data_IF_068318235496
#
_entry.id   IF_068318235496
#
_cell.length_a   1.000
_cell.length_b   1.000
_cell.length_c   1.000
_cell.angle_alpha   90.00
_cell.angle_beta   90.00
_cell.angle_gamma   90.00
#
_symmetry.space_group_name_H-M   'P 1'
#
loop_
_entity.id
_entity.type
_entity.pdbx_description
1 polymer ?
#
# COMPACT_ATOMS: atom_id res chain seq x y z
N UNK A 1 37.39 -28.03 24.49
CA UNK A 1 36.85 -26.70 23.07
C UNK A 1 35.49 -26.55 22.79
N UNK A 2 35.39 -26.03 22.92
CA UNK A 2 33.29 -25.76 22.63
C UNK A 2 32.87 -25.15 21.05
N UNK A 3 32.67 -26.35 20.00
CA UNK A 3 31.78 -25.98 19.15
C UNK A 3 30.71 -25.67 18.78
N UNK A 4 30.78 -24.58 18.02
CA UNK A 4 29.57 -23.81 17.66
C UNK A 4 29.46 -24.10 15.96
N UNK A 5 28.58 -24.69 15.48
CA UNK A 5 28.16 -24.37 14.11
C UNK A 5 27.06 -23.88 13.53
N UNK A 6 27.40 -22.68 12.91
CA UNK A 6 26.33 -21.59 11.56
C UNK A 6 26.27 -22.12 10.54
N UNK A 7 24.77 -21.79 10.28
CA UNK A 7 24.34 -22.08 9.13
C UNK A 7 23.70 -20.63 8.69
N UNK A 8 24.49 -20.01 7.65
CA UNK A 8 24.06 -18.88 7.11
C UNK A 8 23.20 -18.82 6.35
N UNK A 9 22.10 -18.11 6.10
CA UNK A 9 20.87 -18.18 5.21
C UNK A 9 21.22 -16.67 4.09
N UNK A 10 21.99 -16.90 3.27
CA UNK A 10 22.10 -16.03 1.76
C UNK A 10 20.21 -15.23 1.46
N UNK A 11 19.49 -14.26 1.41
CA UNK A 11 18.69 -14.13 0.23
C UNK A 11 18.34 -14.60 -0.54
N UNK A 12 17.37 -14.78 -1.45
CA UNK A 12 16.65 -15.25 -2.54
C UNK A 12 16.63 -14.42 -3.77
N UNK A 13 16.52 -13.16 -2.83
CA UNK A 13 16.28 -11.81 -3.98
C UNK A 13 18.04 -11.66 -5.10
N UNK A 14 17.38 -11.55 -6.32
CA UNK A 14 18.71 -11.02 -7.41
C UNK A 14 19.68 -10.17 -6.70
N UNK A 15 20.98 -10.26 -7.09
CA UNK A 15 21.91 -9.63 -6.14
C UNK A 15 22.28 -9.74 -4.74
N UNK A 16 21.38 -10.24 -4.21
CA UNK A 16 21.77 -11.17 -2.67
C UNK A 16 22.88 -11.41 -1.83
N UNK A 17 23.62 -12.11 -3.23
CA UNK A 17 25.29 -12.74 -2.87
C UNK A 17 26.42 -12.09 -2.84
N UNK A 18 27.52 -12.25 -1.99
CA UNK A 18 28.60 -11.51 -2.18
C UNK A 18 30.00 -12.37 -1.97
N UNK A 19 31.43 -11.85 -2.44
CA UNK A 19 32.44 -11.84 -2.04
C UNK A 19 33.18 -11.15 -1.53
N UNK A 20 32.61 -10.82 -0.44
CA UNK A 20 33.37 -9.60 0.25
C UNK A 20 33.56 -10.68 1.88
N UNK A 21 34.45 -10.35 2.32
CA UNK A 21 34.69 -11.44 3.60
C UNK A 21 33.58 -10.87 4.58
N UNK A 22 32.97 -12.21 5.16
CA UNK A 22 32.20 -12.24 6.16
C UNK A 22 32.82 -12.73 7.75
N UNK A 23 32.53 -11.78 8.89
CA UNK A 23 32.98 -11.97 10.14
C UNK A 23 31.88 -12.26 11.15
N UNK A 24 32.11 -13.36 12.22
CA UNK A 24 31.25 -13.65 13.05
C UNK A 24 31.44 -13.01 14.58
N UNK A 25 30.91 -13.05 15.58
CA UNK A 25 31.39 -12.85 17.24
C UNK A 25 30.22 -13.65 17.58
N UNK A 26 29.95 -14.76 18.46
CA UNK A 26 28.99 -14.85 19.06
C UNK A 26 29.18 -14.35 20.78
N UNK A 27 28.33 -13.79 21.16
CA UNK A 27 27.51 -13.46 22.58
C UNK A 27 27.30 -14.01 23.59
N UNK A 28 27.66 -14.29 24.48
CA UNK A 28 26.89 -15.59 25.58
C UNK A 28 27.15 -14.37 26.52
N UNK A 29 26.35 -15.64 27.81
CA UNK A 29 26.15 -15.16 29.15
C UNK A 29 27.71 -14.72 29.55
N UNK A 30 28.74 -15.69 29.45
CA UNK A 30 29.90 -15.92 30.51
C UNK A 30 30.62 -15.04 29.49
N UNK A 31 30.87 -14.89 28.07
CA UNK A 31 32.12 -14.67 27.36
C UNK A 31 31.35 -14.78 25.80
N UNK A 32 32.47 -13.87 25.21
CA UNK A 32 32.89 -13.75 23.85
C UNK A 32 33.26 -14.53 22.90
N UNK A 33 33.00 -14.84 22.01
CA UNK A 33 33.97 -15.27 21.16
C UNK A 33 35.06 -14.25 20.33
N UNK A 34 36.21 -15.53 20.03
CA UNK A 34 37.16 -14.76 19.09
C UNK A 34 36.14 -13.76 17.76
N UNK A 35 36.36 -12.88 16.92
CA UNK A 35 36.52 -12.65 15.88
C UNK A 35 36.77 -13.45 14.82
N UNK A 36 35.54 -14.44 14.17
CA UNK A 36 35.49 -15.66 13.08
C UNK A 36 35.34 -15.60 11.83
N UNK A 37 36.62 -15.50 10.81
CA UNK A 37 35.70 -15.28 9.49
C UNK A 37 34.74 -16.35 9.20
N UNK A 38 34.72 -16.18 8.82
CA UNK A 38 32.81 -17.31 7.94
C UNK A 38 34.13 -17.94 6.26
N UNK A 39 34.95 -18.58 5.98
CA UNK A 39 35.26 -18.73 4.93
C UNK A 39 34.72 -20.09 4.39
N UNK A 40 33.73 -19.56 2.72
CA UNK A 40 33.41 -21.10 2.27
C UNK A 40 33.63 -20.24 0.40
N UNK A 41 34.47 -21.37 0.23
CA UNK A 41 35.19 -21.10 -1.38
C UNK A 41 33.91 -21.05 -1.96
N UNK A 42 33.01 -20.24 -2.63
CA UNK A 42 32.24 -20.07 -3.76
C UNK A 42 30.92 -20.16 -3.47
N UNK A 43 30.60 -20.14 -2.45
CA UNK A 43 29.18 -20.43 -1.84
C UNK A 43 28.30 -18.80 -1.20
N UNK A 44 28.81 -17.88 -0.68
CA UNK A 44 28.56 -16.73 -0.94
C UNK A 44 28.08 -15.90 -1.59
N UNK A 45 28.58 -16.87 -3.25
CA UNK A 45 27.73 -15.74 -3.95
C UNK A 45 26.35 -15.73 -4.91
N UNK A 46 26.24 -17.03 -4.04
CA UNK A 46 24.42 -17.63 -4.87
C UNK A 46 23.22 -17.31 -4.12
N UNK A 47 22.71 -16.32 -3.96
CA UNK A 47 21.39 -16.32 -4.03
C UNK A 47 20.83 -17.57 -3.54
N UNK A 48 20.21 -17.43 -2.56
CA UNK A 48 19.11 -18.63 -1.67
C UNK A 48 19.86 -19.72 -1.17
N UNK A 49 21.33 -19.68 -0.89
CA UNK A 49 22.08 -20.74 -0.67
C UNK A 49 22.19 -20.53 1.10
N UNK A 50 22.55 -21.80 1.32
CA UNK A 50 23.06 -21.99 3.04
C UNK A 50 24.38 -22.42 3.17
N UNK A 51 24.89 -21.86 4.08
CA UNK A 51 26.52 -21.51 3.96
C UNK A 51 26.46 -22.18 5.63
N UNK A 52 27.29 -23.53 5.87
CA UNK A 52 27.79 -24.08 7.07
C UNK A 52 29.01 -23.38 7.57
N UNK A 53 29.41 -23.04 8.38
CA UNK A 53 30.60 -23.14 9.24
C UNK A 53 30.81 -23.03 10.86
N UNK A 54 31.83 -23.29 11.18
CA UNK A 54 32.33 -23.36 12.66
C UNK A 54 33.03 -22.36 13.43
N UNK A 55 32.84 -21.94 14.66
CA UNK A 55 33.84 -21.56 15.57
C UNK A 55 33.76 -21.81 16.59
N UNK A 56 34.80 -22.37 16.73
CA UNK A 56 35.50 -22.87 17.96
C UNK A 56 35.96 -22.09 18.94
N UNK A 57 36.14 -21.77 20.32
CA UNK A 57 36.21 -21.36 21.30
C UNK A 57 36.87 -22.23 21.99
N UNK A 58 37.78 -22.04 23.24
CA UNK A 58 38.70 -22.67 24.15
C UNK A 58 37.53 -22.98 25.43
N UNK A 59 36.82 -22.10 26.01
CA UNK A 59 35.99 -22.19 26.84
C UNK A 59 34.10 -21.68 26.48
N UNK A 60 33.14 -22.70 27.10
CA UNK A 60 31.61 -23.00 27.00
C UNK A 60 31.49 -20.85 26.78
N UNK A 61 30.47 -20.68 26.49
CA UNK A 61 30.04 -18.55 26.09
C UNK A 61 28.76 -18.80 27.09
N UNK A 62 28.16 -20.08 27.46
CA UNK A 62 27.08 -20.12 28.41
C UNK A 62 26.25 -20.04 27.41
N UNK A 63 24.57 -19.67 28.12
CA UNK A 63 23.97 -19.27 27.17
C UNK A 63 23.86 -18.06 25.92
N UNK A 64 24.00 -18.07 24.65
CA UNK A 64 23.48 -17.18 23.86
C UNK A 64 22.94 -16.62 23.49
N UNK A 65 23.74 -15.11 23.64
CA UNK A 65 22.38 -13.92 23.75
C UNK A 65 22.68 -13.40 22.67
N UNK A 66 23.53 -13.08 22.23
CA UNK A 66 24.11 -12.10 20.86
C UNK A 66 24.79 -12.54 19.73
N UNK A 67 24.54 -12.12 18.32
CA UNK A 67 25.41 -12.68 17.23
C UNK A 67 25.61 -11.35 16.25
N UNK A 68 27.13 -10.81 16.32
CA UNK A 68 27.39 -9.54 16.14
C UNK A 68 27.90 -10.41 14.66
N UNK A 69 27.47 -10.16 13.29
CA UNK A 69 27.93 -10.06 12.11
C UNK A 69 28.58 -8.79 11.18
N UNK A 70 29.37 -9.05 10.31
CA UNK A 70 30.43 -7.95 9.60
C UNK A 70 30.79 -8.40 7.99
N UNK A 71 30.99 -7.33 7.95
CA UNK A 71 31.20 -7.72 6.30
C UNK A 71 32.57 -6.63 6.07
N UNK A 72 33.78 -6.91 5.87
CA UNK A 72 34.72 -6.71 5.56
C UNK A 72 34.91 -6.84 3.68
N UNK A 73 35.43 -5.71 3.39
CA UNK A 73 36.42 -5.69 1.47
C UNK A 73 37.20 -6.66 1.52
N UNK A 74 36.95 -7.76 0.54
CA UNK A 74 37.79 -8.62 -0.02
C UNK A 74 38.27 -8.27 -1.42
N UNK A 75 39.61 -7.54 -1.49
CA UNK A 75 40.54 -6.74 -2.14
C UNK A 75 40.23 -5.82 -3.04
N UNK A 76 40.60 -5.66 -4.41
CA UNK A 76 40.07 -4.46 -4.86
C UNK A 76 38.51 -4.79 -5.76
N UNK A 77 37.43 -5.69 -4.93
CA UNK A 77 36.57 -5.95 -5.67
C UNK A 77 35.28 -5.43 -5.47
N UNK A 78 34.48 -4.95 -6.90
CA UNK A 78 33.04 -3.95 -6.99
C UNK A 78 32.46 -4.35 -5.58
N UNK A 79 31.86 -2.91 -4.77
CA UNK A 79 31.02 -3.24 -3.67
C UNK A 79 29.96 -3.74 -4.18
N UNK A 80 28.98 -4.46 -3.56
CA UNK A 80 28.07 -5.77 -3.67
C UNK A 80 27.33 -5.95 -1.96
N UNK A 81 26.06 -5.04 -1.62
CA UNK A 81 25.76 -5.15 -0.86
C UNK A 81 25.75 -6.78 -0.42
N UNK A 82 25.05 -7.29 0.58
CA UNK A 82 24.98 -8.69 0.57
C UNK A 82 23.66 -8.51 1.74
N UNK A 83 22.53 -9.80 1.36
CA UNK A 83 21.18 -9.89 1.97
C UNK A 83 21.31 -11.28 2.84
N UNK A 84 21.92 -10.58 4.22
CA UNK A 84 21.92 -12.11 5.06
C UNK A 84 20.46 -12.33 5.28
N UNK A 85 19.52 -13.50 5.03
CA UNK A 85 18.15 -13.35 5.63
C UNK A 85 18.13 -14.42 7.33
N UNK A 86 18.99 -15.09 7.52
CA UNK A 86 18.98 -16.04 8.79
C UNK A 86 20.07 -16.34 9.51
N UNK A 87 20.80 -17.07 10.44
CA UNK A 87 21.72 -17.47 10.86
C UNK A 87 21.14 -18.38 11.67
N UNK A 88 20.84 -19.59 11.89
CA UNK A 88 20.99 -20.78 13.15
C UNK A 88 22.29 -21.28 13.44
N UNK A 89 22.28 -21.19 14.79
CA UNK A 89 24.03 -21.73 15.67
C UNK A 89 23.58 -22.63 16.52
N UNK A 90 23.93 -23.51 16.17
CA UNK A 90 23.84 -25.11 16.33
C UNK A 90 25.22 -25.13 18.00
N UNK A 91 24.43 -24.91 19.34
CA UNK A 91 25.68 -24.98 20.43
C UNK A 91 26.01 -26.11 20.69
N UNK A 92 27.00 -26.86 21.46
CA UNK A 92 28.17 -27.64 21.73
C UNK A 92 26.52 -28.56 22.60
N UNK A 93 25.96 -28.26 23.13
CA UNK A 93 24.79 -28.93 24.13
C UNK A 93 23.66 -29.05 23.21
N UNK A 94 23.55 -29.16 21.91
CA UNK A 94 22.97 -29.83 20.58
C UNK A 94 21.62 -28.91 20.55
N UNK A 95 21.53 -27.66 20.91
CA UNK A 95 20.84 -26.50 21.10
C UNK A 95 20.88 -25.90 19.59
N UNK A 96 19.52 -25.85 18.77
CA UNK A 96 19.48 -24.61 18.06
C UNK A 96 19.07 -23.27 18.10
N UNK A 97 19.78 -22.03 18.12
CA UNK A 97 19.32 -20.77 18.20
C UNK A 97 19.26 -20.14 16.98
N UNK A 98 18.02 -19.42 16.29
CA UNK A 98 17.67 -18.96 15.14
C UNK A 98 18.01 -17.62 15.35
N UNK A 99 18.50 -16.96 14.87
CA UNK A 99 18.96 -15.29 14.51
C UNK A 99 18.65 -14.67 13.12
N UNK A 100 17.06 -14.16 13.36
CA UNK A 100 16.57 -13.56 12.42
C UNK A 100 17.40 -12.53 11.71
N UNK A 101 17.45 -12.07 10.60
CA UNK A 101 18.57 -11.12 10.16
C UNK A 101 17.85 -9.68 9.01
N UNK A 102 17.23 -10.93 8.01
CA UNK A 102 16.56 -9.83 6.65
C UNK A 102 16.86 -8.64 6.55
N UNK A 103 18.43 -8.25 6.07
CA UNK A 103 18.86 -6.82 6.39
C UNK A 103 20.02 -7.24 5.21
N UNK A 104 20.18 -5.81 4.62
CA UNK A 104 21.58 -5.89 3.84
C UNK A 104 22.68 -5.44 5.03
N UNK A 105 23.96 -5.61 4.46
CA UNK A 105 24.94 -5.31 4.71
C UNK A 105 25.67 -5.05 3.52
N UNK A 106 26.04 -3.56 3.63
CA UNK A 106 26.99 -3.14 3.35
C UNK A 106 28.77 -3.05 3.53
N UNK A 107 29.43 -2.77 2.69
CA UNK A 107 31.11 -2.85 3.14
C UNK A 107 31.62 -1.88 4.28
N UNK A 108 32.06 -3.00 5.13
CA UNK A 108 32.45 -2.32 6.44
C UNK A 108 31.23 -2.11 7.55
N UNK A 109 30.17 -2.27 7.41
CA UNK A 109 28.83 -2.35 8.20
C UNK A 109 29.22 -3.42 9.16
N UNK A 110 28.22 -3.41 9.88
CA UNK A 110 28.03 -4.95 11.05
C UNK A 110 26.70 -4.29 11.61
N UNK A 111 26.11 -6.00 11.96
CA UNK A 111 24.87 -5.84 12.87
C UNK A 111 24.65 -6.79 13.59
N UNK A 112 23.94 -6.28 14.94
CA UNK A 112 24.09 -7.17 16.14
C UNK A 112 22.82 -7.46 16.33
N UNK A 113 22.66 -8.83 16.25
CA UNK A 113 21.57 -9.57 15.91
C UNK A 113 21.44 -10.68 17.39
N UNK A 114 19.60 -10.46 17.66
CA UNK A 114 19.46 -11.14 18.85
C UNK A 114 19.00 -12.41 18.23
N UNK A 115 18.52 -13.10 19.32
CA UNK A 115 17.74 -14.78 19.53
C UNK A 115 16.34 -14.61 18.45
N UNK A 116 15.93 -15.28 17.78
CA UNK A 116 14.35 -14.99 17.15
C UNK A 116 13.07 -15.35 18.00
N UNK A 117 13.62 -15.24 19.41
CA UNK A 117 12.06 -15.36 20.22
C UNK A 117 11.98 -13.97 20.91
N UNK A 118 10.90 -13.18 20.88
CA UNK A 118 10.24 -12.24 20.78
C UNK A 118 10.31 -12.09 22.29
N UNK A 119 10.58 -10.69 22.73
CA UNK A 119 10.74 -10.87 24.38
C UNK A 119 10.49 -9.12 24.95
N UNK A 120 9.88 -9.30 25.60
CA UNK A 120 9.36 -7.38 25.77
C UNK A 120 10.32 -7.04 26.87
N UNK A 121 10.25 -5.63 26.90
CA UNK A 121 11.50 -5.08 27.89
C UNK A 121 11.84 -5.17 28.85
N UNK A 122 10.83 -5.71 29.75
CA UNK A 122 11.04 -6.39 31.10
C UNK A 122 11.36 -7.89 30.91
N UNK A 123 11.72 -8.60 30.02
CA UNK A 123 12.02 -9.63 29.70
C UNK A 123 13.57 -9.94 29.50
N UNK A 124 14.16 -8.94 29.17
CA UNK A 124 15.55 -8.29 29.09
C UNK A 124 16.45 -7.97 30.79
N UNK A 125 16.54 -10.19 31.09
CA UNK A 125 17.26 -10.00 32.51
C UNK A 125 19.15 -9.32 32.21
N UNK A 126 19.84 -9.64 30.71
CA UNK A 126 20.78 -9.47 30.73
C UNK A 126 21.56 -8.37 30.60
N UNK A 127 22.11 -7.37 30.89
CA UNK A 127 23.19 -6.20 30.53
C UNK A 127 23.02 -5.88 29.02
N UNK A 128 23.53 -6.53 28.43
CA UNK A 128 23.95 -6.94 26.81
C UNK A 128 22.42 -6.66 26.25
N UNK A 129 21.67 -7.20 26.47
CA UNK A 129 20.32 -7.51 25.67
C UNK A 129 19.69 -6.24 25.84
N UNK A 130 19.62 -5.44 27.04
CA UNK A 130 18.92 -4.12 27.69
C UNK A 130 19.92 -3.23 26.53
N UNK A 131 21.06 -3.15 26.71
CA UNK A 131 21.67 -2.29 26.05
C UNK A 131 22.22 -1.86 24.49
N UNK A 132 21.90 -3.31 23.82
CA UNK A 132 21.34 -3.43 22.88
C UNK A 132 20.05 -2.92 22.02
N UNK A 133 19.10 -3.29 22.67
CA UNK A 133 17.63 -2.81 22.75
C UNK A 133 17.72 -0.85 22.48
N UNK A 134 18.40 -0.60 23.78
CA UNK A 134 18.62 0.58 23.62
C UNK A 134 19.19 1.47 22.71
N UNK A 135 20.39 0.98 22.47
CA UNK A 135 21.18 1.21 20.63
C UNK A 135 20.06 1.46 19.56
N UNK A 136 19.68 -0.10 19.46
CA UNK A 136 19.20 0.11 18.30
C UNK A 136 17.86 0.96 18.13
N UNK A 137 17.15 1.07 19.43
CA UNK A 137 15.90 2.49 19.20
C UNK A 137 16.15 3.79 18.88
N UNK A 138 17.63 4.19 19.30
CA UNK A 138 18.01 5.31 18.96
C UNK A 138 18.41 5.38 17.81
N UNK A 139 19.29 4.18 16.95
CA UNK A 139 19.74 4.10 15.27
C UNK A 139 18.37 4.28 14.49
N UNK A 140 17.17 3.80 15.06
CA UNK A 140 15.96 3.73 14.15
C UNK A 140 15.22 5.01 14.67
N UNK A 141 15.15 5.85 15.58
CA UNK A 141 14.63 7.05 15.59
C UNK A 141 15.60 8.20 14.44
N UNK A 142 16.53 7.83 14.94
CA UNK A 142 17.82 8.80 13.99
C UNK A 142 17.53 8.62 11.99
N UNK A 143 17.20 7.00 12.32
CA UNK A 143 16.59 7.14 10.51
C UNK A 143 15.06 6.78 9.89
N UNK A 144 14.43 6.86 10.70
CA UNK A 144 13.17 6.94 10.57
C UNK A 144 12.49 8.43 11.20
N UNK A 145 12.99 9.33 10.69
CA UNK A 145 12.36 10.76 10.90
C UNK A 145 11.58 11.02 10.47
N UNK A 146 10.15 12.16 11.19
CA UNK A 146 8.89 12.25 10.52
C UNK A 146 9.11 13.68 9.85
N UNK A 147 8.75 14.19 9.05
CA UNK A 147 8.22 15.37 8.05
C UNK A 147 7.14 15.73 8.22
N UNK A 148 6.32 16.77 8.19
CA UNK A 148 4.99 17.32 7.26
C UNK A 148 5.08 17.25 6.47
N UNK A 149 4.16 16.63 6.05
CA UNK A 149 3.96 16.60 4.32
C UNK A 149 3.11 18.24 3.93
N UNK A 150 2.21 18.31 4.88
CA UNK A 150 1.41 19.90 4.09
C UNK A 150 0.65 19.93 5.65
N UNK A 151 0.37 20.82 5.48
CA UNK A 151 -0.67 21.76 7.09
C UNK A 151 -1.60 20.69 6.98
N UNK A 152 -2.25 20.26 7.86
CA UNK A 152 -3.49 19.61 8.13
C UNK A 152 -3.21 18.09 7.13
N UNK A 153 -2.12 17.64 6.44
CA UNK A 153 -1.81 16.36 6.34
C UNK A 153 -0.74 15.71 7.53
N UNK A 154 -1.04 14.28 7.41
CA UNK A 154 -0.44 13.15 8.10
C UNK A 154 1.12 13.61 7.80
N UNK A 155 2.16 13.34 9.13
CA UNK A 155 3.15 13.26 9.02
C UNK A 155 3.91 11.46 7.90
N UNK A 156 4.97 12.10 7.24
CA UNK A 156 5.23 11.07 6.43
C UNK A 156 7.05 10.91 6.35
N UNK A 157 7.86 10.19 6.07
CA UNK A 157 9.33 9.99 6.21
C UNK A 157 10.17 10.56 5.55
N UNK A 158 10.88 11.45 6.73
CA UNK A 158 12.05 12.96 6.15
C UNK A 158 12.90 11.97 4.79
N UNK A 159 12.72 11.78 3.92
CA UNK A 159 13.95 10.99 2.92
C UNK A 159 13.03 11.94 1.56
N UNK A 160 14.02 13.04 1.39
CA UNK A 160 14.12 14.19 -0.06
C UNK A 160 14.36 13.19 -1.20
N UNK A 161 15.30 12.35 -0.83
CA UNK A 161 15.85 11.61 -1.86
C UNK A 161 15.82 10.06 -1.63
N UNK A 162 15.34 9.84 -2.94
CA UNK A 162 14.91 8.10 -3.23
C UNK A 162 16.54 7.11 -2.38
N UNK A 163 17.18 7.72 -3.30
CA UNK A 163 18.75 6.86 -3.27
C UNK A 163 19.56 6.53 -1.90
N UNK A 164 18.43 7.85 -0.64
CA UNK A 164 19.02 7.42 0.42
C UNK A 164 18.17 7.22 1.46
N UNK A 165 16.88 6.17 1.03
CA UNK A 165 16.15 5.38 1.13
C UNK A 165 16.59 3.81 1.61
N UNK A 166 16.73 3.41 3.16
CA UNK A 166 17.32 2.18 3.22
C UNK A 166 17.18 0.91 2.36
N UNK A 167 18.05 0.16 2.23
CA UNK A 167 17.36 -0.52 1.44
C UNK A 167 16.34 -2.01 1.75
N UNK A 168 16.49 -1.92 3.25
CA UNK A 168 15.19 -2.85 3.51
C UNK A 168 13.76 -2.50 3.34
N UNK A 169 13.71 -0.85 3.10
CA UNK A 169 12.28 -0.43 2.81
C UNK A 169 11.83 -0.05 1.28
N UNK A 170 13.41 -0.07 0.20
CA UNK A 170 13.17 0.11 -1.06
C UNK A 170 12.30 -1.14 -1.29
N UNK A 171 12.20 -0.20 -2.94
CA UNK A 171 11.87 -1.58 -3.76
C UNK A 171 12.94 -2.60 -3.74
N UNK A 172 12.79 -4.00 -4.46
CA UNK A 172 13.60 -4.51 -4.75
C UNK A 172 13.84 -4.13 -6.40
N UNK A 173 15.37 -4.80 -6.40
CA UNK A 173 15.27 -4.01 -8.47
C UNK A 173 14.62 -5.11 -9.25
N UNK A 174 14.21 -6.04 -9.09
CA UNK A 174 12.93 -7.08 -10.18
C UNK A 174 11.34 -6.13 -10.02
N UNK A 175 11.15 -5.65 -8.86
CA UNK A 175 9.90 -4.46 -8.48
C UNK A 175 10.44 -2.81 -8.84
N UNK A 176 11.44 -3.01 -9.13
CA UNK A 176 11.49 -1.38 -9.50
C UNK A 176 11.55 -1.15 -11.10
N UNK A 177 12.40 -2.37 -11.80
CA UNK A 177 12.62 -2.03 -12.94
C UNK A 177 10.99 -2.63 -13.48
N UNK A 178 10.22 -3.86 -13.03
CA UNK A 178 8.99 -3.89 -13.35
C UNK A 178 8.23 -2.75 -13.62
N UNK A 179 8.16 -2.13 -12.59
CA UNK A 179 7.67 -1.02 -12.20
C UNK A 179 8.00 0.65 -13.46
N UNK A 180 9.26 0.37 -13.57
CA UNK A 180 9.58 1.70 -14.54
C UNK A 180 9.64 0.84 -15.79
N UNK A 181 9.72 -0.13 -16.82
CA UNK A 181 9.01 -0.76 -17.72
C UNK A 181 7.53 -0.85 -18.04
N UNK A 182 6.29 -1.24 -16.70
CA UNK A 182 5.11 -0.76 -17.13
C UNK A 182 4.77 0.65 -17.46
N UNK A 183 5.72 1.93 -16.60
CA UNK A 183 5.81 3.31 -16.89
C UNK A 183 6.01 3.79 -18.62
N UNK A 184 7.17 3.00 -18.52
CA UNK A 184 8.10 3.19 -20.41
C UNK A 184 6.47 2.90 -21.12
N UNK A 185 6.16 1.48 -21.05
CA UNK A 185 5.54 1.40 -21.83
C UNK A 185 4.00 2.05 -21.94
N UNK A 186 3.34 2.17 -20.93
CA UNK A 186 2.14 3.39 -20.89
C UNK A 186 2.23 4.80 -21.82
N UNK A 187 3.53 4.93 -21.36
CA UNK A 187 3.87 6.17 -22.06
C UNK A 187 4.27 6.47 -23.53
N UNK A 188 4.65 5.53 -24.05
CA UNK A 188 5.38 5.28 -25.30
C UNK A 188 3.77 4.78 -26.15
N UNK A 189 2.95 4.00 -25.37
CA UNK A 189 0.87 3.85 -26.11
C UNK A 189 0.84 5.12 -26.45
N UNK A 190 0.43 6.30 -24.98
CA UNK A 190 0.01 7.77 -25.18
C UNK A 190 0.85 8.95 -26.21
N UNK A 191 1.55 8.24 -26.35
CA UNK A 191 2.99 9.32 -27.56
C UNK A 191 2.75 8.53 -28.92
N UNK A 192 2.94 6.95 -29.31
CA UNK A 192 2.29 6.85 -30.48
C UNK A 192 0.63 6.88 -31.05
N UNK A 193 0.14 7.38 -30.05
CA UNK A 193 -1.46 7.54 -30.74
C UNK A 193 -1.88 9.13 -30.76
N UNK A 194 -0.65 9.87 -30.24
CA UNK A 194 -0.93 11.58 -30.49
C UNK A 194 -1.43 11.72 -28.94
N UNK A 195 -1.49 11.12 -28.28
CA UNK A 195 -2.49 11.80 -27.06
C UNK A 195 -1.71 11.58 -25.87
N UNK A 196 -0.84 12.76 -26.39
CA UNK A 196 0.62 13.63 -25.11
C UNK A 196 -0.04 14.87 -25.19
N UNK A 197 -0.43 15.07 -26.44
CA UNK A 197 -0.68 16.73 -26.60
C UNK A 197 -2.11 17.32 -27.13
N UNK A 198 -3.23 15.97 -26.99
CA UNK A 198 -4.66 16.48 -27.71
C UNK A 198 -5.20 17.52 -26.94
N UNK A 199 -5.79 18.79 -26.80
CA UNK A 199 -5.94 19.09 -26.42
C UNK A 199 -8.30 18.79 -26.29
N UNK A 200 -8.53 18.23 -27.06
CA UNK A 200 -10.16 17.63 -27.53
C UNK A 200 -10.37 16.33 -28.22
N UNK A 201 -11.47 15.55 -27.59
CA UNK A 201 -11.80 14.32 -27.96
C UNK A 201 -12.33 14.50 -28.96
N UNK A 202 -12.45 13.81 -30.40
CA UNK A 202 -13.50 14.04 -31.44
C UNK A 202 -14.84 13.60 -31.42
N UNK A 203 -14.62 12.85 -30.63
CA UNK A 203 -15.76 11.95 -30.00
C UNK A 203 -15.81 11.27 -28.76
N UNK A 204 -16.91 10.84 -28.06
CA UNK A 204 -17.06 10.13 -26.60
C UNK A 204 -16.67 8.38 -27.51
N UNK A 205 -16.85 8.43 -28.85
CA UNK A 205 -16.21 6.69 -29.54
C UNK A 205 -14.79 7.06 -29.90
N UNK A 206 -14.46 7.92 -29.79
CA UNK A 206 -13.22 8.17 -30.25
C UNK A 206 -11.56 7.71 -28.70
N UNK A 207 -12.94 8.19 -27.59
CA UNK A 207 -12.21 7.54 -25.97
C UNK A 207 -12.12 6.17 -25.87
N UNK A 208 -12.88 5.51 -26.69
CA UNK A 208 -12.92 4.18 -26.50
C UNK A 208 -11.82 3.36 -26.90
N UNK A 209 -11.05 3.69 -27.97
CA UNK A 209 -9.55 3.54 -28.86
C UNK A 209 -8.56 3.37 -27.80
N UNK A 210 -8.74 4.22 -26.76
CA UNK A 210 -7.39 4.48 -25.61
C UNK A 210 -7.07 3.07 -25.12
N UNK A 211 -7.91 2.10 -24.77
CA UNK A 211 -8.31 0.92 -23.92
C UNK A 211 -7.31 0.01 -25.30
N UNK A 212 -6.75 -0.32 -25.97
CA UNK A 212 -6.37 -0.79 -27.24
C UNK A 212 -5.53 -1.84 -26.94
N UNK A 213 -4.32 -1.65 -25.37
CA UNK A 213 -3.37 -3.12 -25.43
C UNK A 213 -3.98 -4.12 -24.04
N UNK A 214 -4.52 -3.23 -23.43
CA UNK A 214 -4.88 -3.89 -22.13
C UNK A 214 -6.38 -3.80 -21.82
N UNK A 215 -7.11 -4.59 -23.00
CA UNK A 215 -8.46 -5.00 -22.57
C UNK A 215 -8.61 -5.72 -22.06
N UNK A 216 -9.55 -5.45 -20.73
CA UNK A 216 -10.03 -6.41 -19.38
C UNK A 216 -11.61 -6.32 -20.33
N UNK A 217 -11.95 -7.66 -19.93
CA UNK A 217 -13.41 -7.50 -19.80
C UNK A 217 -14.35 -6.36 -19.15
N UNK A 218 -13.67 -6.38 -17.99
CA UNK A 218 -14.30 -5.54 -17.58
C UNK A 218 -14.40 -4.03 -17.88
N UNK A 219 -13.41 -3.50 -18.74
CA UNK A 219 -13.60 -2.32 -19.25
C UNK A 219 -13.71 -2.24 -20.29
N UNK A 220 -14.07 -3.52 -20.99
CA UNK A 220 -15.25 -3.48 -21.91
C UNK A 220 -16.41 -3.36 -21.67
N UNK A 221 -16.80 -4.07 -20.55
CA UNK A 221 -18.45 -4.26 -20.20
C UNK A 221 -18.48 -2.66 -19.68
N UNK A 222 -17.06 -2.05 -19.12
CA UNK A 222 -17.52 -0.26 -19.21
C UNK A 222 -17.75 0.51 -20.39
N UNK A 223 -17.04 0.50 -21.26
CA UNK A 223 -17.41 0.90 -22.38
C UNK A 223 -18.58 0.78 -23.36
N UNK A 224 -19.19 -0.04 -22.53
CA UNK A 224 -20.76 -0.87 -23.62
C UNK A 224 -21.99 -0.42 -22.42
N UNK A 225 -21.49 -0.25 -20.92
CA UNK A 225 -22.59 0.15 -20.44
C UNK A 225 -22.60 1.56 -19.59
N UNK A 226 -21.31 2.17 -19.41
CA UNK A 226 -21.15 3.36 -18.80
C UNK A 226 -22.43 4.21 -18.76
N UNK A 227 -23.56 4.25 -19.39
CA UNK A 227 -24.59 4.95 -19.89
C UNK A 227 -25.47 4.34 -19.09
N UNK A 228 -25.90 3.29 -18.97
CA UNK A 228 -26.64 2.87 -18.11
C UNK A 228 -27.22 3.08 -16.64
N UNK A 229 -28.17 3.66 -16.22
CA UNK A 229 -28.51 3.79 -14.99
C UNK A 229 -28.22 2.71 -13.84
N UNK A 230 -28.66 1.37 -14.22
CA UNK A 230 -28.28 0.43 -13.37
C UNK A 230 -27.01 0.13 -13.33
N UNK A 231 -26.41 0.06 -14.34
CA UNK A 231 -24.36 0.06 -13.78
C UNK A 231 -23.95 1.46 -13.25
N UNK A 232 -24.39 2.71 -13.98
CA UNK A 232 -24.06 3.75 -12.95
C UNK A 232 -24.25 3.84 -11.45
N UNK A 233 -25.74 3.21 -10.96
CA UNK A 233 -25.63 2.93 -9.26
C UNK A 233 -25.06 1.58 -8.61
N UNK A 234 -24.89 0.45 -9.62
CA UNK A 234 -24.05 -0.35 -9.30
C UNK A 234 -22.54 0.00 -8.89
N UNK A 235 -21.98 0.94 -9.69
CA UNK A 235 -20.72 1.63 -9.32
C UNK A 235 -20.53 1.89 -7.89
N UNK A 236 -21.33 2.90 -7.41
CA UNK A 236 -21.95 3.34 -5.92
C UNK A 236 -21.82 2.16 -4.84
N UNK A 237 -21.63 0.70 -5.20
CA UNK A 237 -21.71 -1.03 -4.09
C UNK A 237 -20.56 -1.62 -4.81
N UNK A 238 -20.00 -1.57 -5.86
CA UNK A 238 -18.84 -2.11 -6.41
C UNK A 238 -17.89 -1.79 -7.23
N UNK A 239 -17.75 -0.22 -7.33
CA UNK A 239 -16.86 0.41 -8.54
C UNK A 239 -15.86 0.82 -7.75
N UNK A 240 -15.15 2.04 -7.93
CA UNK A 240 -13.89 1.91 -7.07
C UNK A 240 -13.70 2.81 -5.61
N UNK A 241 -15.41 3.23 -5.56
CA UNK A 241 -15.36 3.83 -4.50
C UNK A 241 -16.84 3.52 -4.01
N UNK A 242 -16.94 2.51 -3.10
CA UNK A 242 -17.93 2.16 -2.63
C UNK A 242 -18.60 2.61 -1.17
N UNK A 243 -17.56 3.89 -0.82
CA UNK A 243 -18.08 4.14 0.99
C UNK A 243 -18.52 5.48 0.96
N UNK A 244 -18.86 6.35 -0.02
CA UNK A 244 -19.77 7.58 -0.13
C UNK A 244 -21.11 7.48 0.28
N UNK A 245 -21.97 6.45 -0.36
CA UNK A 245 -23.13 5.72 -0.40
C UNK A 245 -23.86 5.60 0.92
N UNK A 246 -24.43 6.44 1.56
CA UNK A 246 -25.71 6.42 2.84
C UNK A 246 -26.67 5.86 2.21
N UNK A 247 -27.48 5.28 3.32
CA UNK A 247 -28.87 5.57 3.02
C UNK A 247 -29.20 6.64 3.53
N UNK A 248 -30.59 7.49 3.10
CA UNK A 248 -31.10 8.81 3.03
C UNK A 248 -32.53 8.11 3.93
N UNK A 249 -32.50 8.61 5.43
CA UNK A 249 -33.48 8.88 6.13
C UNK A 249 -34.50 10.06 5.97
N UNK A 250 -33.74 11.01 5.64
CA UNK A 250 -33.91 12.58 5.46
C UNK A 250 -33.23 13.33 4.49
N UNK A 251 -33.82 14.18 3.23
CA UNK A 251 -33.46 14.75 2.52
C UNK A 251 -32.14 15.99 3.11
N UNK A 252 -31.64 16.35 2.86
CA UNK A 252 -30.26 17.56 3.23
C UNK A 252 -31.71 18.46 3.28
N UNK A 253 -31.15 19.61 3.74
CA UNK A 253 -32.01 20.86 3.20
C UNK A 253 -31.79 21.78 2.52
N UNK A 254 -30.43 21.18 1.81
CA UNK A 254 -29.94 22.12 0.73
C UNK A 254 -30.32 21.51 -0.36
N UNK A 255 -31.10 20.16 -0.36
CA UNK A 255 -30.91 19.65 -1.94
C UNK A 255 -32.75 19.31 -1.77
N UNK A 256 -32.55 20.62 -2.91
CA UNK A 256 -34.24 20.71 -3.51
C UNK A 256 -35.12 19.83 -4.14
N UNK A 257 -35.02 18.31 -4.01
CA UNK A 257 -36.05 17.17 -4.47
C UNK A 257 -37.01 17.39 -3.78
N UNK A 258 -38.21 17.38 -4.71
CA UNK A 258 -39.66 17.53 -3.72
C UNK A 258 -40.17 16.10 -4.50
N UNK A 259 -41.04 15.96 -4.19
CA UNK A 259 -42.08 14.44 -4.16
C UNK A 259 -42.39 14.22 -5.14
N UNK A 260 -42.84 14.98 -6.25
CA UNK A 260 -43.62 15.02 -7.76
C UNK A 260 -42.23 14.73 -8.63
N UNK A 261 -41.22 15.62 -8.28
CA UNK A 261 -40.47 15.18 -8.89
C UNK A 261 -39.92 13.81 -9.30
N UNK A 262 -39.92 12.64 -8.27
CA UNK A 262 -39.32 11.40 -7.77
C UNK A 262 -40.04 10.78 -8.26
N UNK A 263 -41.35 10.71 -8.08
CA UNK A 263 -42.34 9.83 -7.63
C UNK A 263 -42.60 9.44 -9.20
N UNK A 264 -42.48 9.53 -10.47
CA UNK A 264 -42.48 8.88 -11.73
C UNK A 264 -41.39 7.38 -11.40
N UNK A 265 -40.32 7.28 -10.81
CA UNK A 265 -39.26 6.88 -10.71
C UNK A 265 -39.33 5.85 -9.93
N UNK A 266 -40.27 6.45 -9.01
CA UNK A 266 -40.73 5.25 -7.75
C UNK A 266 -41.79 3.77 -8.35
N UNK A 267 -41.43 2.60 -7.55
CA UNK A 267 -42.47 1.55 -8.13
C UNK A 267 -43.39 1.77 -7.53
N UNK A 268 -44.94 1.40 -8.18
CA UNK A 268 -46.17 1.21 -7.82
C UNK A 268 -46.68 2.58 -7.74
N UNK A 269 -46.10 3.95 -7.89
CA UNK A 269 -46.56 5.29 -7.58
C UNK A 269 -46.46 5.70 -5.68
N UNK A 270 -45.25 5.21 -5.47
CA UNK A 270 -44.87 5.37 -4.26
C UNK A 270 -44.23 6.57 -3.81
N UNK A 271 -44.75 6.84 -2.56
CA UNK A 271 -43.97 8.57 -2.30
C UNK A 271 -42.66 8.39 -1.60
N UNK A 272 -41.68 9.49 -2.31
CA UNK A 272 -40.32 9.32 -1.46
C UNK A 272 -40.26 9.29 0.06
N UNK A 273 -41.40 9.88 0.54
CA UNK A 273 -41.28 9.54 2.13
C UNK A 273 -41.69 8.16 2.61
N UNK A 274 -42.41 7.09 1.70
CA UNK A 274 -42.36 6.07 2.23
C UNK A 274 -41.16 4.83 1.95
N UNK A 275 -40.66 5.64 0.63
CA UNK A 275 -39.17 4.67 0.24
C UNK A 275 -38.44 4.89 1.12
N UNK A 276 -38.38 6.16 1.75
CA UNK A 276 -36.82 6.61 2.74
C UNK A 276 -37.20 5.53 3.96
N UNK A 277 -38.78 5.44 4.37
CA UNK A 277 -38.91 4.77 5.62
C UNK A 277 -38.85 3.81 5.97
N UNK A 278 -38.87 3.20 4.25
CA UNK A 278 -38.55 1.34 3.62
C UNK A 278 -37.19 1.59 3.95
N UNK A 279 -36.54 2.07 4.28
CA UNK A 279 -34.92 2.39 3.68
C UNK A 279 -34.39 2.16 2.23
N UNK A 280 -35.11 2.30 1.17
CA UNK A 280 -34.99 2.06 0.03
C UNK A 280 -34.28 3.09 -0.74
N UNK A 281 -34.23 4.06 -0.33
CA UNK A 281 -33.60 5.40 -0.63
C UNK A 281 -32.01 5.83 -0.33
N UNK A 282 -31.29 6.01 -1.30
CA UNK A 282 -30.12 6.29 -0.75
C UNK A 282 -29.40 7.36 -1.21
N UNK A 283 -28.18 7.93 -0.85
CA UNK A 283 -27.95 9.29 -1.33
C UNK A 283 -26.50 9.25 -0.92
N UNK A 284 -25.55 10.09 -2.41
CA UNK A 284 -23.85 9.99 -1.98
C UNK A 284 -23.86 11.87 -2.14
N UNK A 285 -23.27 12.39 -1.64
CA UNK A 285 -23.03 13.87 -0.82
C UNK A 285 -21.77 14.13 -1.00
N UNK A 286 -21.18 14.82 -2.29
CA UNK A 286 -19.83 15.25 -2.71
C UNK A 286 -19.51 16.59 -1.88
N UNK A 287 -20.24 17.17 -0.98
CA UNK A 287 -20.19 18.66 -0.36
C UNK A 287 -18.62 19.33 -0.22
N UNK A 288 -17.41 17.84 0.40
CA UNK A 288 -16.21 18.24 0.42
C UNK A 288 -15.83 18.63 -0.71
N UNK A 289 -16.02 18.74 -1.92
CA UNK A 289 -15.87 19.57 -3.03
C UNK A 289 -16.02 20.54 -3.13
N UNK A 290 -17.04 21.03 -2.34
CA UNK A 290 -17.33 22.69 -2.47
C UNK A 290 -16.02 23.59 -2.22
N UNK A 291 -15.60 24.81 -3.03
CA UNK A 291 -14.99 25.68 -2.60
C UNK A 291 -13.39 25.28 -2.74
N UNK A 292 -13.31 24.19 -3.18
CA UNK A 292 -11.92 23.49 -3.61
C UNK A 292 -11.28 24.58 -4.50
N UNK A 293 -10.83 24.50 -5.20
CA UNK A 293 -9.71 25.05 -5.56
C UNK A 293 -9.33 24.11 -7.01
N UNK A 294 -9.18 25.10 -8.42
CA UNK A 294 -9.17 23.35 -9.19
C UNK A 294 -7.68 24.32 -10.14
N UNK A 295 -7.17 23.48 -11.15
CA UNK A 295 -6.43 23.87 -11.80
C UNK A 295 -7.09 25.59 -13.12
N UNK A 296 -6.39 25.77 -13.59
CA UNK A 296 -6.09 26.71 -14.49
C UNK A 296 -6.35 26.21 -15.54
N UNK A 297 -6.73 25.83 -16.60
CA UNK A 297 -6.61 25.80 -18.04
C UNK A 297 -7.51 26.73 -19.28
N UNK A 298 -6.22 27.02 -20.16
CA UNK A 298 -6.60 28.46 -21.02
C UNK A 298 -7.39 29.41 -20.06
N UNK A 299 -6.88 29.88 -18.58
CA UNK A 299 -7.31 31.44 -18.16
C UNK A 299 -8.61 30.59 -17.38
N UNK A 300 -9.05 29.50 -17.59
CA UNK A 300 -10.69 29.04 -16.58
C UNK A 300 -10.14 28.03 -15.78
N UNK A 301 -10.83 27.86 -14.23
CA UNK A 301 -10.94 27.22 -13.34
C UNK A 301 -11.68 25.92 -13.99
N UNK A 302 -10.63 24.88 -14.04
CA UNK A 302 -11.52 23.13 -14.42
C UNK A 302 -12.76 22.95 -13.54
N UNK A 303 -13.96 22.96 -14.30
CA UNK A 303 -14.72 22.44 -13.33
C UNK A 303 -14.63 21.20 -12.68
N UNK A 304 -15.30 21.88 -11.11
CA UNK A 304 -15.47 20.79 -9.97
C UNK A 304 -17.12 20.83 -9.13
N UNK A 305 -17.43 19.80 -9.16
CA UNK A 305 -19.39 19.93 -8.66
C UNK A 305 -18.99 19.10 -7.56
N UNK A 306 -19.59 20.18 -6.34
CA UNK A 306 -20.11 19.28 -5.41
C UNK A 306 -21.47 18.41 -4.82
N UNK A 307 -21.14 17.34 -5.83
CA UNK A 307 -22.91 16.92 -6.13
C UNK A 307 -23.83 16.46 -5.78
N UNK A 308 -24.88 16.35 -5.37
CA UNK A 308 -25.54 15.41 -4.57
C UNK A 308 -26.40 14.78 -5.42
N UNK A 309 -26.68 13.28 -5.00
CA UNK A 309 -26.89 12.16 -6.16
C UNK A 309 -28.23 11.38 -4.95
N UNK A 310 -29.34 11.58 -5.43
CA UNK A 310 -30.47 10.38 -4.73
C UNK A 310 -30.19 9.22 -5.69
N UNK A 311 -30.71 8.24 -5.26
CA UNK A 311 -30.41 6.59 -5.81
C UNK A 311 -32.07 5.78 -4.90
N UNK A 312 -32.30 4.89 -5.72
CA UNK A 312 -33.03 4.29 -5.24
C UNK A 312 -32.96 2.96 -5.73
N UNK A 313 -33.39 2.25 -4.67
CA UNK A 313 -33.48 0.91 -4.52
C UNK A 313 -34.42 -0.01 -4.92
N UNK A 314 -34.57 0.03 -6.33
CA UNK A 314 -36.01 -0.69 -6.95
C UNK A 314 -36.21 -2.07 -6.34
N UNK A 315 -37.36 -2.84 -6.42
CA UNK A 315 -38.30 -4.23 -6.56
C UNK A 315 -37.30 -5.12 -7.26
N UNK A 316 -36.75 -5.12 -7.83
CA UNK A 316 -36.10 -5.88 -8.82
C UNK A 316 -34.53 -5.60 -8.45
N UNK A 317 -34.63 -5.04 -7.29
CA UNK A 317 -32.62 -5.08 -6.66
C UNK A 317 -31.89 -3.90 -7.35
N UNK A 318 -32.46 -3.44 -8.23
CA UNK A 318 -31.25 -2.25 -8.97
C UNK A 318 -30.98 -1.03 -8.43
N UNK A 319 -30.20 -0.83 -7.98
CA UNK A 319 -30.02 1.02 -6.99
C UNK A 319 -29.55 1.96 -8.97
N UNK A 320 -30.47 2.75 -8.66
CA UNK A 320 -30.51 3.65 -9.78
C UNK A 320 -30.84 5.15 -9.64
N UNK A 321 -30.25 6.16 -9.99
CA UNK A 321 -29.81 7.44 -9.61
C UNK A 321 -31.67 7.78 -10.15
N UNK A 322 -32.14 9.00 -9.38
CA UNK A 322 -33.50 9.65 -9.57
C UNK A 322 -33.54 10.77 -9.25
N UNK A 323 -32.30 11.29 -8.77
CA UNK A 323 -31.78 12.66 -8.70
C UNK A 323 -30.61 13.41 -8.57
N UNK A 324 -30.10 14.59 -9.42
CA UNK A 324 -28.97 14.97 -9.21
C UNK A 324 -28.68 16.32 -9.14
N UNK A 325 -28.25 17.03 -8.31
CA UNK A 325 -28.41 18.38 -8.13
C UNK A 325 -26.86 18.49 -8.24
N UNK A 326 -25.92 19.51 -9.04
CA UNK A 326 -24.61 19.38 -9.13
C UNK A 326 -23.58 20.63 -8.39
N UNK A 327 -24.19 21.19 -7.00
CA UNK A 327 -23.96 22.33 -6.22
C UNK A 327 -24.65 21.91 -5.46
N UNK A 328 -23.78 22.15 -4.18
CA UNK A 328 -24.34 22.13 -2.52
C UNK A 328 -25.65 23.36 -2.62
N UNK A 329 -25.41 24.49 -2.85
CA UNK A 329 -26.28 25.94 -2.56
C UNK A 329 -27.64 25.75 -3.61
N UNK A 330 -28.79 25.50 -2.94
CA UNK A 330 -30.05 25.96 -3.80
C UNK A 330 -29.86 26.89 -4.02
N UNK A 331 -30.08 27.73 -5.25
CA UNK A 331 -30.44 28.77 -5.82
C UNK A 331 -31.56 29.18 -7.05
N UNK A 332 -31.91 30.04 -7.38
CA UNK A 332 -33.45 30.46 -8.26
C UNK A 332 -32.60 29.54 -9.87
N UNK A 333 -31.57 29.40 -10.01
CA UNK A 333 -31.02 28.60 -11.22
C UNK A 333 -30.27 27.13 -10.92
N UNK A 334 -30.35 26.92 -9.76
CA UNK A 334 -30.22 25.15 -9.27
C UNK A 334 -31.16 24.18 -10.05
N UNK A 335 -30.47 23.40 -11.05
CA UNK A 335 -31.47 22.50 -11.62
C UNK A 335 -31.13 21.23 -10.99
N UNK A 336 -32.17 20.66 -10.46
CA UNK A 336 -32.27 19.37 -10.13
C UNK A 336 -32.55 18.57 -11.69
N UNK A 337 -31.19 17.52 -12.38
CA UNK A 337 -31.24 16.77 -13.28
C UNK A 337 -32.28 15.53 -12.96
N UNK A 338 -33.09 14.77 -13.69
CA UNK A 338 -33.85 13.86 -12.99
C UNK A 338 -34.04 12.96 -14.63
N UNK A 339 -33.77 11.67 -14.72
CA UNK A 339 -33.80 10.56 -15.78
C UNK A 339 -34.87 10.83 -16.65
N UNK A 340 -35.86 11.83 -16.53
CA UNK A 340 -37.03 12.60 -17.59
C UNK A 340 -36.70 13.24 -18.39
N UNK A 341 -35.51 14.38 -18.04
CA UNK A 341 -34.58 15.19 -18.82
C UNK A 341 -34.37 15.06 -20.11
N UNK A 342 -33.28 15.46 -20.99
CA UNK A 342 -32.72 15.16 -22.50
C UNK A 342 -31.79 13.96 -22.05
N UNK A 343 -31.74 12.88 -22.80
CA UNK A 343 -30.60 12.44 -22.62
C UNK A 343 -29.23 12.81 -22.68
N UNK A 344 -28.82 13.76 -23.26
CA UNK A 344 -27.84 14.38 -23.09
C UNK A 344 -27.49 15.12 -21.63
N UNK A 345 -28.43 15.81 -21.07
CA UNK A 345 -28.66 16.52 -19.91
C UNK A 345 -28.30 15.58 -18.67
N UNK A 346 -29.45 14.70 -18.82
CA UNK A 346 -28.88 13.71 -17.49
C UNK A 346 -27.54 12.56 -17.58
N UNK A 347 -27.23 11.94 -18.46
CA UNK A 347 -25.73 11.82 -18.92
C UNK A 347 -24.76 13.21 -18.66
N UNK A 348 -24.94 13.99 -19.01
CA UNK A 348 -23.71 14.63 -18.57
C UNK A 348 -23.97 15.06 -17.16
N UNK A 349 -25.29 15.15 -16.40
CA UNK A 349 -25.07 15.14 -14.44
C UNK A 349 -24.73 13.96 -14.30
N UNK A 350 -24.58 12.96 -14.80
CA UNK A 350 -24.22 11.49 -14.24
C UNK A 350 -22.38 11.55 -14.57
N UNK A 351 -22.27 12.07 -15.69
CA UNK A 351 -20.71 12.66 -15.62
C UNK A 351 -20.17 13.17 -14.64
N UNK A 352 -20.87 14.33 -14.42
CA UNK A 352 -19.83 14.94 -13.18
C UNK A 352 -20.47 14.33 -11.72
N UNK A 353 -21.38 13.93 -11.67
CA UNK A 353 -21.08 12.79 -10.41
C UNK A 353 -20.01 11.61 -10.19
N UNK A 354 -19.90 10.88 -11.62
CA UNK A 354 -18.76 10.37 -11.93
C UNK A 354 -17.58 11.02 -11.47
N UNK A 355 -17.20 12.05 -12.15
CA UNK A 355 -16.28 13.15 -11.92
C UNK A 355 -15.65 13.10 -10.61
N UNK A 356 -16.76 13.94 -9.71
CA UNK A 356 -16.89 13.91 -8.27
C UNK A 356 -16.45 12.74 -7.12
N UNK A 357 -16.80 11.60 -7.42
CA UNK A 357 -16.65 10.23 -7.36
C UNK A 357 -15.12 9.82 -8.03
N UNK A 358 -15.05 10.15 -8.42
CA UNK A 358 -13.55 9.49 -8.97
C UNK A 358 -12.37 10.26 -8.08
N UNK A 359 -12.70 11.60 -8.70
CA UNK A 359 -11.62 12.34 -7.44
C UNK A 359 -11.55 11.59 -6.15
N UNK A 360 -12.79 11.92 -5.62
CA UNK A 360 -12.90 11.49 -4.32
C UNK A 360 -12.41 10.19 -3.39
N UNK A 361 -12.11 9.02 -4.48
CA UNK A 361 -12.01 8.04 -4.61
C UNK A 361 -10.33 7.96 -4.35
N UNK A 362 -9.60 8.73 -5.35
CA UNK A 362 -8.62 9.42 -5.84
C UNK A 362 -7.77 9.47 -4.39
N UNK A 363 -7.97 10.60 -4.06
CA UNK A 363 -7.24 11.80 -3.32
C UNK A 363 -7.36 11.37 -1.69
N UNK A 364 -9.03 10.88 -1.44
CA UNK A 364 -9.40 10.93 -0.29
C UNK A 364 -9.34 9.01 0.34
N UNK A 365 -10.14 8.08 -0.62
CA UNK A 365 -10.25 6.91 0.33
C UNK A 365 -8.70 5.84 -0.57
N UNK A 366 -8.05 6.00 -1.35
CA UNK A 366 -7.15 5.69 -2.12
C UNK A 366 -5.76 6.51 -1.78
N UNK A 367 -5.13 7.58 -1.90
CA UNK A 367 -4.16 8.34 -1.28
C UNK A 367 -4.00 8.41 0.21
N UNK A 368 -5.64 9.24 0.99
CA UNK A 368 -5.08 9.50 2.05
C UNK A 368 -5.43 8.41 2.94
N UNK A 369 -6.59 7.33 3.12
CA UNK A 369 -6.76 6.44 3.91
C UNK A 369 -6.35 5.12 3.82
N UNK A 370 -5.54 5.07 2.39
CA UNK A 370 -4.52 4.02 2.09
C UNK A 370 -3.36 4.29 2.36
N UNK A 371 -2.80 5.05 1.56
CA UNK A 371 -1.12 5.19 1.44
C UNK A 371 -0.63 5.71 2.82
N UNK A 372 -1.41 7.05 2.85
CA UNK A 372 -0.81 7.96 3.69
C UNK A 372 -1.15 7.73 5.27
N UNK A 373 -1.92 6.89 5.78
CA UNK A 373 -2.11 6.16 6.40
C UNK A 373 -1.49 4.66 6.69
N UNK A 374 -1.34 4.16 6.20
CA UNK A 374 -0.60 2.71 6.05
C UNK A 374 0.81 3.29 6.09
N UNK A 375 1.60 4.45 5.52
CA UNK A 375 2.89 5.06 5.41
C UNK A 375 3.12 5.41 7.41
N UNK A 376 2.37 6.03 7.77
CA UNK A 376 2.14 6.14 9.35
C UNK A 376 2.38 5.56 10.16
N UNK A 377 1.23 4.13 10.10
CA UNK A 377 1.58 2.90 10.93
C UNK A 377 3.09 2.11 10.89
N UNK A 378 3.59 2.45 9.47
CA UNK A 378 5.01 1.79 9.15
C UNK A 378 6.14 2.54 9.37
N UNK A 379 6.05 3.53 9.67
CA UNK A 379 6.73 4.51 10.59
C UNK A 379 7.38 4.53 12.17
N UNK A 380 5.33 4.42 12.30
CA UNK A 380 5.46 4.11 13.95
C UNK A 380 6.45 2.95 14.40
N UNK A 381 6.17 2.12 13.76
CA UNK A 381 6.35 0.78 13.64
C UNK A 381 8.17 0.79 13.64
N UNK A 382 8.55 1.30 12.61
CA UNK A 382 10.15 1.19 12.51
C UNK A 382 10.64 2.42 13.33
N UNK A 383 10.08 3.39 13.68
CA UNK A 383 10.91 4.33 15.23
C UNK A 383 11.17 3.10 16.27
N UNK A 384 10.45 2.36 16.52
CA UNK A 384 10.19 1.73 17.38
C UNK A 384 11.28 -0.05 17.35
N UNK A 385 11.98 -0.47 18.71
CA UNK A 385 12.64 -1.58 18.43
C UNK A 385 11.91 -2.83 17.56
N UNK A 386 13.04 -3.47 16.55
CA UNK A 386 12.53 -4.30 16.12
C UNK A 386 12.39 -5.44 16.72
N UNK A 387 11.08 -6.24 16.21
CA UNK A 387 10.14 -7.51 16.35
C UNK A 387 10.97 -8.26 17.14
N UNK A 388 12.10 -8.71 17.32
CA UNK A 388 12.57 -9.56 18.57
C UNK A 388 11.96 -9.69 19.76
N UNK A 389 11.24 -8.17 19.96
CA UNK A 389 11.17 -7.70 21.41
C UNK A 389 9.27 -7.28 21.63
N UNK A 390 8.50 -7.75 21.08
CA UNK A 390 6.81 -7.51 21.71
C UNK A 390 5.83 -8.83 20.21
N UNK A 391 5.18 -9.41 20.86
CA UNK A 391 4.13 -10.15 20.39
C UNK A 391 3.15 -9.83 18.67
N UNK A 392 3.24 -8.37 19.08
CA UNK A 392 1.86 -7.88 17.98
C UNK A 392 3.00 -7.44 16.55
N UNK A 393 3.96 -7.59 16.23
CA UNK A 393 4.58 -7.80 14.96
C UNK A 393 5.36 -9.03 14.69
N UNK A 394 4.97 -10.17 15.47
CA UNK A 394 5.31 -11.19 14.75
C UNK A 394 4.92 -12.11 13.41
N UNK A 395 3.44 -11.44 13.10
CA UNK A 395 2.90 -12.17 12.08
C UNK A 395 3.34 -12.60 11.09
N UNK A 396 3.76 -13.78 10.53
CA UNK A 396 4.37 -14.34 9.25
C UNK A 396 3.88 -13.92 8.15
N UNK A 397 4.86 -13.43 7.26
CA UNK A 397 4.24 -13.22 5.50
C UNK A 397 3.32 -14.29 5.22
N UNK A 398 2.21 -14.52 4.85
CA UNK A 398 1.60 -16.00 4.22
C UNK A 398 2.89 -16.08 2.92
N UNK A 399 2.66 -17.11 2.96
CA UNK A 399 3.87 -18.32 2.23
C UNK A 399 2.60 -18.26 1.05
N UNK A 400 2.84 -17.88 -0.19
CA UNK A 400 2.48 -17.81 -1.42
C UNK A 400 1.01 -18.20 -1.78
N UNK A 401 0.51 -17.49 -1.77
CA UNK A 401 -0.91 -17.93 -1.98
C UNK A 401 -1.41 -17.19 -4.03
N UNK A 402 -0.72 -18.54 -4.49
CA UNK A 402 -1.18 -18.56 -5.55
C UNK A 402 -2.99 -17.62 -5.48
N UNK A 403 -3.38 -17.13 -6.44
CA UNK A 403 -4.56 -16.55 -6.60
C UNK A 403 -4.63 -16.59 -8.24
N UNK A 404 -6.14 -17.41 -8.51
CA UNK A 404 -6.32 -17.52 -9.76
C UNK A 404 -6.81 -16.32 -10.33
N UNK A 405 -6.85 -14.86 -9.80
CA UNK A 405 -7.20 -13.98 -10.56
C UNK A 405 -6.11 -12.81 -10.99
N UNK A 406 -6.00 -13.34 -12.53
CA UNK A 406 -4.73 -12.52 -12.90
C UNK A 406 -5.84 -10.75 -13.82
N UNK A 407 -5.75 -9.85 -13.16
CA UNK A 407 -6.31 -8.73 -13.64
C UNK A 407 -5.65 -7.86 -12.78
N UNK A 408 -4.53 -7.31 -13.19
CA UNK A 408 -3.80 -6.10 -12.51
C UNK A 408 -4.01 -4.69 -12.44
N UNK A 409 -4.51 -3.90 -11.49
CA UNK A 409 -3.90 -2.74 -11.43
C UNK A 409 -2.49 -2.65 -10.53
N UNK A 410 -1.59 -1.47 -11.85
CA UNK A 410 -0.56 -1.80 -10.97
C UNK A 410 -0.12 -1.43 -9.77
N UNK A 411 -1.16 -0.06 -8.85
CA UNK A 411 -0.58 -0.07 -7.55
C UNK A 411 -1.48 -0.37 -6.36
N UNK A 412 -1.90 -1.79 -7.00
CA UNK A 412 -2.50 -2.42 -5.74
C UNK A 412 -1.86 -3.83 -5.52
N UNK A 413 -0.73 -3.99 -5.07
CA UNK A 413 0.61 -5.27 -4.92
C UNK A 413 0.86 -4.71 -3.05
N UNK A 414 -0.37 -4.47 -2.43
CA UNK A 414 0.13 -4.20 -1.17
C UNK A 414 -1.56 -4.78 -0.38
N UNK A 415 -1.78 -6.22 0.13
CA UNK A 415 -2.04 -7.01 1.50
C UNK A 415 -3.51 -7.36 1.19
N UNK A 416 -4.04 -8.73 0.77
CA UNK A 416 -5.58 -9.80 1.30
C UNK A 416 -5.56 -9.60 2.77
N UNK A 417 -6.48 -9.16 3.02
CA UNK A 417 -7.26 -9.41 4.71
C UNK A 417 -8.84 -9.21 4.23
N UNK A 418 -9.20 -10.78 3.49
CA UNK A 418 -10.54 -10.98 4.34
C UNK A 418 -11.15 -11.85 4.88
N UNK A 419 -11.50 -11.51 6.33
CA UNK A 419 -12.63 -12.45 7.11
C UNK A 419 -12.32 -13.75 7.49
N UNK A 420 -12.74 -14.12 9.09
CA UNK A 420 -13.75 -14.75 9.53
C UNK A 420 -14.36 -13.77 10.80
N UNK A 421 -15.90 -14.06 10.36
CA UNK A 421 -16.77 -14.05 11.23
C UNK A 421 -17.71 -14.89 10.86
N UNK A 422 -17.70 -16.31 11.49
CA UNK A 422 -19.10 -17.36 11.47
C UNK A 422 -20.29 -15.98 12.43
#
# INVERSE_FOLDING_TARGET
>A
MAEYTLDVTTGSMMFAGTFDNLFVTLIGTERESARTQLTSFGLDDKTGKVGTYSVTTLFSLGCLLLLKLEKDPFQESPEKDWFCSKIVVRTPEGGDILFPCHTWLSRGESVLLRGGRATKAFEDFYPQLVDQRKKELVKQKLMYKWEMYAEGMSYNLNIKDLSAIPAEIRFSFSKASQFKYLREIALAELKLRGLTVSEHWKSLEAMKEVSWFKKSPFTMYVSEHWKDDDFFGYQFLNGINPYVIKRCTKLPSNFAVTEEMVKPFLANGNSLTAEMKKGNIFISDYKIMEGLQTHIIDGKPVPLSAALCLLYLNPEKKLLPIAIQLTQQPSKETLIFLPSDLDTDWLLAKIFVRHADSLYAQVINHLQKTHLLAESFAMATASQPPNDSSPAQAADPPSSIHSPYKHHCPCCSLWPWKHSWQ
#
